data_IF_421356864029
#
_entry.id   IF_421356864029
#
_cell.length_a   1.000
_cell.length_b   1.000
_cell.length_c   1.000
_cell.angle_alpha   90.00
_cell.angle_beta   90.00
_cell.angle_gamma   90.00
#
_symmetry.space_group_name_H-M   'P 1'
#
loop_
_entity.id
_entity.type
_entity.pdbx_description
1 polymer ?
#
# COMPACT_ATOMS: atom_id res chain seq x y z
N UNK A 1 -2.02 15.87 -0.41
CA UNK A 1 -2.25 15.51 -1.43
C UNK A 1 -3.29 14.83 -1.24
N UNK A 2 -4.11 15.33 -2.06
CA UNK A 2 -5.69 15.22 -1.93
C UNK A 2 -5.71 13.84 -2.72
N UNK A 3 -6.32 13.01 -2.43
CA UNK A 3 -7.20 12.15 -3.11
C UNK A 3 -8.08 12.62 -4.12
N UNK A 4 -8.03 12.77 -5.19
CA UNK A 4 -8.92 12.94 -6.25
C UNK A 4 -10.54 11.64 -6.23
N UNK A 5 -11.51 11.89 -5.86
CA UNK A 5 -12.57 11.04 -6.19
C UNK A 5 -12.52 10.22 -7.37
N UNK A 6 -12.70 9.14 -7.72
CA UNK A 6 -12.85 7.86 -8.81
C UNK A 6 -13.62 8.99 -9.87
N UNK A 7 -14.76 9.17 -9.46
CA UNK A 7 -15.93 10.36 -10.51
C UNK A 7 -14.87 11.16 -11.38
N UNK A 8 -14.27 11.91 -10.64
CA UNK A 8 -13.63 12.73 -11.36
C UNK A 8 -12.30 12.32 -11.73
N UNK A 9 -11.68 11.13 -11.33
CA UNK A 9 -10.62 10.44 -11.93
C UNK A 9 -10.93 10.06 -13.41
N UNK A 10 -12.13 9.71 -13.31
CA UNK A 10 -13.00 8.96 -14.89
C UNK A 10 -13.39 10.23 -15.45
N UNK A 11 -13.95 11.49 -15.41
CA UNK A 11 -13.75 12.56 -15.69
C UNK A 11 -12.68 12.88 -16.42
N UNK A 12 -11.56 12.67 -16.11
CA UNK A 12 -10.10 13.12 -16.42
C UNK A 12 -9.65 12.45 -17.49
N UNK A 13 -10.08 11.27 -17.51
CA UNK A 13 -9.54 9.94 -18.23
C UNK A 13 -10.52 10.42 -19.28
N UNK A 14 -11.37 10.54 -19.77
CA UNK A 14 -12.53 10.68 -20.55
C UNK A 14 -12.25 11.92 -21.51
N UNK A 15 -11.60 13.30 -20.60
CA UNK A 15 -11.25 14.12 -21.47
C UNK A 15 -9.85 14.17 -22.13
N UNK A 16 -8.94 12.98 -21.51
CA UNK A 16 -7.67 13.19 -22.16
C UNK A 16 -7.89 12.28 -23.25
N UNK A 17 -9.01 10.70 -22.80
CA UNK A 17 -8.91 9.96 -24.56
C UNK A 17 -9.99 11.08 -25.56
N UNK A 18 -10.90 11.89 -24.98
CA UNK A 18 -11.61 12.99 -26.34
C UNK A 18 -10.65 13.49 -26.89
N UNK A 19 -9.20 14.06 -27.04
CA UNK A 19 -8.06 14.79 -27.23
C UNK A 19 -7.80 16.23 -26.25
N UNK A 20 -8.33 16.66 -25.14
CA UNK A 20 -8.33 17.33 -24.08
C UNK A 20 -6.94 17.09 -23.58
N UNK A 21 -6.37 18.71 -23.69
CA UNK A 21 -4.64 18.94 -23.20
C UNK A 21 -4.98 19.00 -21.77
N UNK A 22 -3.79 18.03 -21.12
CA UNK A 22 -3.42 18.25 -19.67
C UNK A 22 -4.20 19.73 -18.70
N UNK A 23 -3.48 20.70 -19.19
CA UNK A 23 -3.93 21.87 -18.62
C UNK A 23 -5.32 22.68 -18.84
N UNK A 24 -5.91 21.85 -19.97
CA UNK A 24 -7.52 22.26 -20.39
C UNK A 24 -7.94 20.99 -19.03
N UNK A 25 -7.96 20.63 -18.81
CA UNK A 25 -8.41 19.29 -17.82
C UNK A 25 -7.88 19.88 -16.49
N UNK A 26 -6.86 20.55 -16.14
CA UNK A 26 -6.62 20.96 -15.01
C UNK A 26 -7.29 22.30 -14.25
N UNK A 27 -7.69 22.30 -15.39
CA UNK A 27 -8.46 24.16 -15.46
C UNK A 27 -10.41 24.01 -15.08
N UNK A 28 -10.02 22.65 -15.81
CA UNK A 28 -11.74 22.62 -15.52
C UNK A 28 -12.20 22.10 -14.46
N UNK A 29 -11.35 20.91 -13.98
CA UNK A 29 -11.33 19.98 -12.55
C UNK A 29 -11.05 20.86 -11.37
N UNK A 30 -9.97 21.68 -11.71
CA UNK A 30 -9.86 22.80 -10.55
C UNK A 30 -8.33 21.85 -9.49
N UNK A 31 -7.63 21.24 -10.52
CA UNK A 31 -6.75 20.41 -9.93
C UNK A 31 -5.48 20.49 -10.85
N UNK A 32 -4.42 20.28 -9.63
CA UNK A 32 -3.16 20.63 -10.61
C UNK A 32 -2.58 18.97 -11.90
N UNK A 33 -2.17 19.94 -12.86
CA UNK A 33 -1.80 18.75 -13.99
C UNK A 33 -0.76 17.73 -13.12
N UNK A 34 0.10 17.78 -12.68
CA UNK A 34 0.51 16.55 -11.89
C UNK A 34 -0.20 15.77 -11.29
N UNK A 35 -1.56 16.04 -10.86
CA UNK A 35 -2.29 14.80 -9.94
C UNK A 35 -3.30 14.19 -10.93
N UNK A 36 -3.74 14.90 -11.95
CA UNK A 36 -3.98 14.28 -13.32
C UNK A 36 -2.79 13.67 -13.78
N UNK A 37 -2.26 13.68 -14.54
CA UNK A 37 -0.86 13.09 -14.96
C UNK A 37 -0.69 11.61 -14.36
N UNK A 38 -0.77 11.59 -13.03
CA UNK A 38 -0.43 10.42 -11.61
C UNK A 38 -2.02 9.53 -12.26
N UNK A 39 -2.74 10.70 -12.20
CA UNK A 39 -4.54 9.35 -12.16
C UNK A 39 -4.51 8.67 -13.63
N UNK A 40 -4.21 9.82 -14.47
CA UNK A 40 -4.66 9.18 -15.83
C UNK A 40 -3.01 7.80 -16.26
N UNK A 41 -1.73 8.13 -15.61
CA UNK A 41 -0.79 6.92 -15.94
C UNK A 41 -1.27 5.74 -14.77
N UNK A 42 -2.06 5.76 -13.67
CA UNK A 42 -2.30 4.65 -13.07
C UNK A 42 -3.61 3.93 -13.79
N UNK A 43 -4.72 4.51 -14.15
CA UNK A 43 -5.74 4.18 -14.58
C UNK A 43 -4.99 3.57 -15.91
N UNK A 44 -4.35 3.95 -16.95
CA UNK A 44 -3.46 3.23 -18.22
C UNK A 44 -2.92 1.90 -17.58
N UNK A 45 -2.09 1.66 -16.32
CA UNK A 45 -1.46 0.53 -15.93
C UNK A 45 -2.52 -0.21 -15.70
N UNK A 46 -3.38 0.03 -14.52
CA UNK A 46 -4.47 -0.58 -13.43
C UNK A 46 -5.27 -0.91 -14.32
N UNK A 47 -6.29 -0.04 -14.87
CA UNK A 47 -7.73 0.22 -15.34
C UNK A 47 -8.38 0.88 -14.44
N UNK A 48 -8.09 1.32 -13.30
CA UNK A 48 -8.82 1.28 -12.02
C UNK A 48 -8.59 2.95 -12.05
N UNK A 49 -9.46 3.45 -11.66
CA UNK A 49 -10.00 4.55 -11.51
C UNK A 49 -10.17 4.71 -9.76
N UNK A 50 -9.85 4.37 -9.04
CA UNK A 50 -9.59 3.39 -7.61
C UNK A 50 -8.42 3.85 -7.32
N UNK A 51 -7.44 4.27 -6.14
CA UNK A 51 -6.49 3.95 -5.84
C UNK A 51 -6.42 2.65 -5.13
N UNK A 52 -5.74 2.46 -5.48
CA UNK A 52 -5.22 0.54 -4.77
C UNK A 52 -4.72 1.02 -3.41
N UNK A 53 -5.37 0.48 -2.26
CA UNK A 53 -5.00 0.55 -0.90
C UNK A 53 -3.34 -0.29 -0.86
N UNK A 54 -2.34 0.15 -0.40
CA UNK A 54 -1.66 -0.24 -0.03
C UNK A 54 -1.44 -1.10 0.77
N UNK A 55 -0.72 -2.62 0.55
CA UNK A 55 -0.62 -3.40 1.46
C UNK A 55 0.55 -3.50 2.84
N UNK A 56 1.05 -2.64 2.30
CA UNK A 56 2.45 -2.44 3.02
C UNK A 56 3.31 -3.23 3.38
N UNK A 57 4.63 -3.47 4.29
CA UNK A 57 5.34 -4.58 4.32
C UNK A 57 5.14 -5.49 4.77
N UNK A 58 5.02 -6.83 3.69
CA UNK A 58 4.78 -8.01 4.23
C UNK A 58 5.72 -8.62 5.68
N UNK A 59 5.22 -9.12 6.56
CA UNK A 59 5.30 -9.59 7.77
C UNK A 59 6.27 -10.62 7.75
N UNK A 60 7.69 -10.41 8.39
CA UNK A 60 8.93 -11.55 8.36
C UNK A 60 8.39 -12.92 9.09
N UNK A 61 7.05 -12.55 10.58
CA UNK A 61 6.74 -13.32 11.25
C UNK A 61 5.33 -14.13 11.03
N UNK A 62 4.99 -15.16 10.99
CA UNK A 62 3.62 -15.42 10.67
C UNK A 62 2.96 -15.77 12.21
N UNK A 63 1.61 -16.20 12.28
CA UNK A 63 0.82 -16.24 13.14
C UNK A 63 1.59 -16.90 14.54
N UNK A 64 2.02 -18.39 13.83
CA UNK A 64 2.65 -19.46 15.32
C UNK A 64 3.73 -18.59 15.39
N UNK A 65 4.34 -18.14 15.28
CA UNK A 65 5.76 -16.94 15.12
C UNK A 65 5.70 -16.18 16.68
N UNK A 66 4.35 -15.37 15.73
CA UNK A 66 3.71 -14.62 16.98
C UNK A 66 3.27 -15.34 18.34
N UNK A 67 3.01 -16.30 18.17
CA UNK A 67 1.97 -17.09 19.47
C UNK A 67 3.51 -17.13 20.28
N UNK A 68 4.49 -18.17 19.21
CA UNK A 68 5.31 -18.46 19.82
C UNK A 68 5.99 -17.41 20.58
N UNK A 69 6.31 -16.26 19.99
CA UNK A 69 7.55 -15.13 21.31
C UNK A 69 6.27 -15.23 22.23
N UNK A 70 5.04 -14.43 21.76
CA UNK A 70 4.06 -14.10 22.87
C UNK A 70 4.44 -15.16 23.93
N UNK A 71 4.07 -16.42 24.12
CA UNK A 71 4.05 -16.76 25.29
C UNK A 71 5.16 -17.22 25.49
N UNK A 72 6.80 -17.06 25.29
CA UNK A 72 8.06 -17.38 25.32
C UNK A 72 8.64 -15.74 25.84
N UNK A 73 8.28 -15.00 25.63
CA UNK A 73 7.95 -13.71 26.56
C UNK A 73 7.38 -13.81 27.80
N UNK A 74 5.82 -14.06 27.97
CA UNK A 74 5.04 -14.14 29.20
C UNK A 74 5.67 -14.87 30.27
N UNK A 75 6.35 -16.01 29.85
CA UNK A 75 6.87 -16.96 30.83
C UNK A 75 8.34 -16.37 31.34
N UNK A 76 8.90 -16.05 30.20
CA UNK A 76 10.39 -15.51 30.23
C UNK A 76 10.55 -13.97 30.49
N UNK A 77 10.07 -13.31 31.30
CA UNK A 77 9.82 -11.55 31.29
C UNK A 77 11.27 -11.26 31.11
N UNK A 78 12.37 -11.79 31.50
CA UNK A 78 13.35 -11.03 31.72
C UNK A 78 13.90 -11.42 30.34
N UNK A 79 14.07 -12.73 29.42
CA UNK A 79 14.33 -12.82 28.24
C UNK A 79 14.30 -11.85 27.26
N UNK A 80 16.18 -11.68 26.63
CA UNK A 80 16.19 -10.66 25.90
C UNK A 80 15.20 -11.08 24.03
N UNK A 81 15.02 -10.06 23.35
CA UNK A 81 14.37 -10.10 21.98
C UNK A 81 15.61 -10.90 21.14
N UNK A 82 16.79 -10.47 21.14
CA UNK A 82 17.70 -11.34 20.64
C UNK A 82 17.96 -13.49 21.23
N UNK A 83 17.95 -13.26 22.19
CA UNK A 83 17.38 -14.74 23.08
C UNK A 83 16.05 -15.21 22.21
N UNK A 84 14.91 -14.81 22.57
CA UNK A 84 14.04 -14.79 21.82
C UNK A 84 14.15 -16.26 20.55
N UNK A 85 14.56 -14.43 20.19
CA UNK A 85 14.73 -15.18 18.02
C UNK A 85 15.77 -16.36 18.08
N UNK A 86 16.39 -16.61 19.11
CA UNK A 86 17.42 -17.60 18.44
C UNK A 86 16.57 -19.11 18.47
N UNK A 87 15.85 -18.60 19.96
CA UNK A 87 15.03 -19.79 20.45
C UNK A 87 14.02 -20.25 19.09
N UNK A 88 13.47 -19.08 18.42
CA UNK A 88 11.93 -18.81 17.49
C UNK A 88 12.78 -20.05 16.34
N UNK A 89 14.44 -19.36 15.78
CA UNK A 89 15.08 -20.27 14.63
C UNK A 89 15.02 -21.67 14.93
N UNK A 90 15.53 -21.87 16.57
CA UNK A 90 15.76 -23.20 16.69
C UNK A 90 14.38 -24.22 16.25
N UNK A 91 13.19 -23.89 16.74
CA UNK A 91 11.99 -24.37 16.99
C UNK A 91 11.44 -24.42 15.15
N UNK A 92 11.84 -23.26 14.11
CA UNK A 92 11.28 -22.88 13.13
C UNK A 92 12.14 -23.94 12.07
N UNK A 93 13.60 -24.58 12.61
CA UNK A 93 14.18 -25.44 11.51
C UNK A 93 14.06 -26.84 12.10
N UNK A 94 13.25 -27.31 13.11
CA UNK A 94 12.76 -28.69 13.39
C UNK A 94 11.70 -28.73 13.02
N UNK A 95 11.17 -28.54 11.68
CA UNK A 95 10.03 -29.25 10.67
C UNK A 95 11.04 -30.01 9.54
#
# INVERSE_FOLDING_TARGET
MSDLPATEVARAVTMIDEGHTYRSVSRTLGVSVSVIHRCVKRYRQTGSYVRRRGQGRKRATNAVDGRFIRVQTLRNRRQTAVQTRKLLEGVRNVR
#
